data_IF_599852631565
#
_entry.id   IF_599852631565
#
_cell.length_a   1.000
_cell.length_b   1.000
_cell.length_c   1.000
_cell.angle_alpha   90.00
_cell.angle_beta   90.00
_cell.angle_gamma   90.00
#
_symmetry.space_group_name_H-M   'P 1'
#
loop_
_entity.id
_entity.type
_entity.pdbx_description
1 polymer ?
#
# COMPACT_ATOMS: atom_id res chain seq x y z
N UNK A 1 -24.60 2.32 -24.43
CA UNK A 1 -24.62 1.97 -23.04
C UNK A 1 -24.98 2.52 -22.43
N UNK A 2 -26.16 2.17 -21.54
CA UNK A 2 -26.87 3.11 -20.70
C UNK A 2 -25.74 3.74 -19.92
N UNK A 3 -25.77 5.16 -19.78
CA UNK A 3 -25.08 5.41 -18.31
C UNK A 3 -25.12 5.48 -16.96
N UNK A 4 -24.45 4.60 -16.46
CA UNK A 4 -24.73 4.55 -14.84
C UNK A 4 -24.87 6.00 -14.38
N UNK A 5 -25.57 6.23 -13.13
CA UNK A 5 -26.27 7.54 -12.57
C UNK A 5 -24.43 7.57 -11.46
N UNK A 6 -24.37 8.70 -11.87
CA UNK A 6 -23.03 9.50 -11.03
C UNK A 6 -23.20 9.51 -9.71
N UNK A 7 -24.21 9.89 -9.10
CA UNK A 7 -24.58 10.19 -8.07
C UNK A 7 -24.94 8.78 -6.87
N UNK A 8 -24.66 7.63 -7.82
CA UNK A 8 -24.93 6.73 -7.35
C UNK A 8 -23.13 5.78 -7.87
N UNK A 9 -22.64 5.82 -8.22
CA UNK A 9 -21.98 5.78 -8.33
C UNK A 9 -21.14 6.03 -7.08
N UNK A 10 -21.16 7.31 -6.70
CA UNK A 10 -20.13 8.48 -5.92
C UNK A 10 -20.28 7.58 -4.67
N UNK A 11 -21.96 7.58 -4.02
CA UNK A 11 -22.44 6.89 -2.95
C UNK A 11 -21.85 5.24 -3.14
N UNK A 12 -21.49 4.32 -3.81
CA UNK A 12 -20.91 3.57 -4.20
C UNK A 12 -19.51 3.12 -3.94
N UNK A 13 -19.08 3.85 -4.58
CA UNK A 13 -17.28 4.66 -3.88
C UNK A 13 -17.56 4.57 -2.90
N UNK A 14 -18.06 5.29 -2.11
CA UNK A 14 -17.13 5.37 -0.77
C UNK A 14 -16.88 4.41 0.60
N UNK A 15 -17.94 3.15 -0.35
CA UNK A 15 -17.80 1.64 0.43
C UNK A 15 -16.71 0.96 -0.57
N UNK A 16 -14.93 1.09 -0.25
CA UNK A 16 -14.51 0.14 -1.07
C UNK A 16 -14.49 -1.20 -1.70
N UNK A 17 -14.27 -1.17 -2.90
CA UNK A 17 -14.52 -2.16 -3.24
C UNK A 17 -15.94 -2.11 -4.53
N UNK A 18 -16.85 -1.93 -3.47
CA UNK A 18 -18.46 -1.51 -4.05
C UNK A 18 -18.50 -0.81 -5.21
N UNK A 19 -17.80 0.63 -5.55
CA UNK A 19 -17.99 1.52 -6.57
C UNK A 19 -17.43 0.85 -7.74
N UNK A 20 -16.39 -0.46 -8.00
CA UNK A 20 -16.12 -0.92 -8.76
C UNK A 20 -17.39 -2.10 -9.32
N UNK A 21 -17.81 -2.26 -8.23
CA UNK A 21 -19.17 -3.51 -8.41
C UNK A 21 -19.88 -2.96 -9.32
N UNK A 22 -20.52 -1.62 -8.64
CA UNK A 22 -21.74 -0.90 -9.16
C UNK A 22 -20.76 -0.64 -11.19
N UNK A 23 -19.81 -0.38 -11.04
CA UNK A 23 -19.29 -0.58 -12.62
C UNK A 23 -19.56 -1.05 -13.67
N UNK A 24 -19.80 -2.78 -12.38
CA UNK A 24 -19.57 -3.87 -13.65
C UNK A 24 -18.44 -4.62 -13.74
N UNK A 25 -17.45 -4.33 -12.69
CA UNK A 25 -15.84 -4.99 -12.37
C UNK A 25 -16.37 -5.57 -11.02
N UNK A 26 -16.56 -6.96 -11.09
CA UNK A 26 -16.62 -7.52 -9.61
C UNK A 26 -15.63 -8.25 -9.20
N UNK A 27 -14.55 -8.89 -10.12
CA UNK A 27 -13.38 -9.15 -9.26
C UNK A 27 -12.74 -8.53 -8.84
N UNK A 28 -12.35 -6.97 -9.65
CA UNK A 28 -11.63 -5.74 -9.10
C UNK A 28 -12.28 -5.48 -7.81
N UNK A 29 -13.88 -5.50 -7.38
CA UNK A 29 -14.86 -5.13 -6.28
C UNK A 29 -14.00 -5.83 -5.34
N UNK A 30 -14.23 -7.27 -5.31
CA UNK A 30 -14.20 -7.96 -4.30
C UNK A 30 -12.82 -8.18 -3.42
N UNK A 31 -11.63 -8.27 -4.97
CA UNK A 31 -9.99 -7.88 -4.35
C UNK A 31 -9.84 -6.96 -3.55
N UNK A 32 -10.38 -5.38 -3.66
CA UNK A 32 -10.40 -4.17 -2.78
C UNK A 32 -11.26 -4.88 -1.41
N UNK A 33 -12.02 -5.34 -1.80
CA UNK A 33 -12.99 -5.65 -0.27
C UNK A 33 -12.29 -6.31 0.51
N UNK A 34 -11.01 -7.57 0.36
CA UNK A 34 -10.68 -8.58 0.79
C UNK A 34 -9.60 -7.78 0.91
N UNK A 35 -8.56 -6.86 0.44
CA UNK A 35 -7.18 -5.98 0.52
C UNK A 35 -7.95 -5.10 2.02
N UNK A 36 -8.78 -4.84 1.92
CA UNK A 36 -8.99 -3.28 2.87
C UNK A 36 -9.20 -4.14 3.96
N UNK A 37 -10.56 -5.40 4.37
CA UNK A 37 -10.65 -5.83 5.70
C UNK A 37 -9.41 -7.09 6.09
N UNK A 38 -8.74 -7.56 4.83
CA UNK A 38 -8.13 -7.95 5.29
C UNK A 38 -6.60 -7.69 5.82
N UNK A 39 -6.60 -6.52 5.35
CA UNK A 39 -5.36 -5.21 6.28
C UNK A 39 -6.17 -5.16 7.86
N UNK A 40 -7.31 -4.62 7.63
CA UNK A 40 -7.94 -4.45 8.97
C UNK A 40 -7.64 -5.62 10.19
N UNK A 41 -8.41 -7.01 9.80
CA UNK A 41 -8.14 -7.98 10.28
C UNK A 41 -6.75 -8.61 10.92
N UNK A 42 -5.80 -8.19 9.88
CA UNK A 42 -4.47 -8.78 10.16
C UNK A 42 -4.15 -7.55 11.28
N UNK A 43 -3.62 -6.55 10.79
CA UNK A 43 -3.88 -5.63 11.93
C UNK A 43 -4.66 -5.51 13.33
N UNK A 44 -5.84 -5.57 13.53
CA UNK A 44 -6.23 -6.20 14.89
C UNK A 44 -5.65 -7.10 15.09
N UNK A 45 -5.19 -8.41 14.58
CA UNK A 45 -4.51 -9.34 15.36
C UNK A 45 -3.02 -9.21 15.74
N UNK A 46 -2.70 -8.42 15.15
CA UNK A 46 -1.25 -7.77 15.29
C UNK A 46 -1.15 -6.62 16.30
N UNK A 47 -2.12 -6.12 17.10
CA UNK A 47 -2.67 -5.27 17.85
C UNK A 47 -1.36 -3.60 17.71
N UNK A 48 -1.65 -3.67 15.89
CA UNK A 48 -1.08 -2.16 15.17
C UNK A 48 -1.75 -1.67 15.09
N UNK A 49 -2.51 -1.13 16.30
CA UNK A 49 -3.45 -0.24 16.58
C UNK A 49 -3.57 0.96 15.53
N UNK A 50 -1.68 1.61 15.96
CA UNK A 50 -1.24 3.11 15.78
C UNK A 50 -0.77 2.86 13.78
N UNK A 51 -0.72 1.49 13.05
CA UNK A 51 -0.96 1.43 11.67
C UNK A 51 -1.63 1.67 11.11
N UNK A 52 -3.18 1.20 11.37
CA UNK A 52 -4.07 1.06 11.15
C UNK A 52 -4.33 1.94 9.55
N UNK A 53 -4.84 3.67 10.58
CA UNK A 53 -5.68 4.56 10.41
C UNK A 53 -4.65 5.48 9.24
N UNK A 54 -3.45 5.37 8.99
CA UNK A 54 -2.51 5.84 8.54
C UNK A 54 -2.23 4.73 7.25
N UNK A 55 -2.69 3.09 7.05
CA UNK A 55 -2.30 2.73 5.81
C UNK A 55 -3.65 2.34 5.33
N UNK A 56 -5.16 2.25 5.54
CA UNK A 56 -6.52 2.37 5.45
C UNK A 56 -6.49 3.96 5.21
N UNK A 57 -6.49 4.92 5.52
CA UNK A 57 -7.25 5.84 4.85
C UNK A 57 -6.29 6.40 3.40
N UNK A 58 -5.23 5.94 3.13
CA UNK A 58 -4.48 6.50 2.01
C UNK A 58 -5.07 5.36 0.28
N UNK A 59 -4.66 3.77 1.15
CA UNK A 59 -5.98 2.80 0.67
C UNK A 59 -7.57 3.30 0.06
N UNK A 60 -7.96 3.83 0.84
CA UNK A 60 -9.24 3.86 1.13
C UNK A 60 -9.76 5.31 0.06
N UNK A 61 -9.13 6.56 -0.06
CA UNK A 61 -8.74 7.29 -1.36
C UNK A 61 -8.71 6.82 -2.16
N UNK A 62 -7.64 5.92 -2.52
CA UNK A 62 -6.47 5.68 -3.56
C UNK A 62 -8.11 4.83 -4.32
N UNK A 63 -8.68 3.70 -3.85
CA UNK A 63 -9.72 3.28 -4.33
C UNK A 63 -11.12 3.99 -4.27
N UNK A 64 -11.48 5.34 -3.40
CA UNK A 64 -12.28 6.12 -4.26
C UNK A 64 -12.09 6.70 -5.45
N UNK A 65 -10.72 7.56 -5.33
CA UNK A 65 -10.64 8.25 -7.13
C UNK A 65 -10.06 6.78 -7.91
N UNK A 66 -9.59 5.82 -8.05
CA UNK A 66 -9.28 5.02 -8.66
C UNK A 66 -10.70 4.49 -9.39
N UNK A 67 -11.77 4.30 -8.38
CA UNK A 67 -13.37 3.80 -9.31
C UNK A 67 -13.60 5.21 -9.94
N UNK A 68 -13.82 6.42 -9.65
CA UNK A 68 -13.93 7.38 -10.59
C UNK A 68 -13.35 7.08 -12.18
N UNK A 69 -11.86 7.83 -12.07
CA UNK A 69 -10.96 6.97 -12.97
C UNK A 69 -11.86 5.87 -14.38
N UNK A 70 -11.43 5.00 -13.40
CA UNK A 70 -12.13 3.65 -14.11
C UNK A 70 -13.69 3.80 -14.25
N UNK A 71 -14.65 4.58 -13.85
CA UNK A 71 -15.72 5.02 -14.41
C UNK A 71 -15.56 5.95 -16.05
N UNK A 72 -14.83 6.82 -15.62
CA UNK A 72 -14.59 8.25 -16.70
C UNK A 72 -13.45 7.31 -17.85
N UNK A 73 -12.65 6.23 -17.39
CA UNK A 73 -12.71 5.99 -18.55
C UNK A 73 -13.21 4.83 -19.55
N UNK A 74 -14.30 3.88 -19.06
CA UNK A 74 -15.48 3.36 -19.68
C UNK A 74 -16.36 4.12 -20.68
N UNK A 75 -16.90 5.54 -19.51
CA UNK A 75 -17.48 6.59 -20.01
C UNK A 75 -16.89 6.96 -21.76
N UNK A 76 -15.57 7.09 -21.78
CA UNK A 76 -14.88 6.99 -23.25
C UNK A 76 -14.38 6.02 -24.23
N UNK A 77 -15.48 4.89 -23.59
CA UNK A 77 -15.35 3.99 -24.50
C UNK A 77 -14.04 3.25 -24.11
N UNK A 78 -13.18 3.23 -23.17
CA UNK A 78 -11.85 2.51 -22.99
C UNK A 78 -12.36 1.53 -21.97
N UNK A 79 -11.88 0.24 -22.62
CA UNK A 79 -12.03 -1.24 -21.99
C UNK A 79 -11.01 -1.10 -21.31
N UNK A 80 -11.94 -1.78 -19.53
CA UNK A 80 -11.49 -1.61 -18.50
C UNK A 80 -11.59 -3.45 -18.01
N UNK A 81 -10.78 -3.76 -18.28
CA UNK A 81 -10.57 -5.74 -17.66
C UNK A 81 -11.28 -5.65 -16.67
N UNK A 82 -11.69 -6.58 -16.44
CA UNK A 82 -12.30 -6.71 -15.41
C UNK A 82 -11.25 -7.71 -13.88
N UNK A 83 -10.59 -8.02 -15.01
CA UNK A 83 -8.78 -9.00 -14.14
C UNK A 83 -8.36 -8.00 -13.45
N UNK A 84 -8.25 -8.11 -12.23
CA UNK A 84 -7.34 -7.07 -11.28
C UNK A 84 -6.41 -8.19 -10.71
N UNK A 85 -5.15 -7.19 -10.67
CA UNK A 85 -3.63 -7.95 -10.49
C UNK A 85 -2.85 -8.95 -9.34
N UNK A 86 -4.25 -9.03 -8.49
CA UNK A 86 -3.85 -10.06 -7.20
C UNK A 86 -3.93 -11.86 -7.56
N UNK A 87 -5.13 -12.22 -8.21
CA UNK A 87 -5.78 -13.34 -8.18
C UNK A 87 -5.33 -14.23 -9.75
N UNK A 88 -4.81 -13.26 -10.80
CA UNK A 88 -4.34 -13.42 -11.83
C UNK A 88 -2.72 -13.45 -11.81
N UNK A 89 -2.16 -12.72 -11.23
CA UNK A 89 -0.94 -12.71 -11.17
C UNK A 89 0.11 -14.17 -10.83
N UNK A 90 -0.58 -15.16 -11.45
CA UNK A 90 0.07 -16.18 -10.90
C UNK A 90 0.36 -17.47 -11.58
N UNK A 91 1.31 -16.95 -13.02
CA UNK A 91 1.90 -18.12 -13.51
C UNK A 91 3.03 -17.73 -15.15
N UNK A 92 3.15 -15.91 -15.29
CA UNK A 92 3.82 -15.93 -16.62
C UNK A 92 4.90 -14.62 -16.65
N UNK A 93 3.93 -13.36 -16.14
CA UNK A 93 4.70 -12.17 -15.64
C UNK A 93 5.04 -11.38 -15.00
N UNK A 94 6.32 -11.48 -14.03
CA UNK A 94 6.94 -11.05 -12.53
C UNK A 94 7.23 -9.54 -13.27
N UNK A 95 7.38 -9.18 -14.26
CA UNK A 95 8.01 -7.53 -15.07
C UNK A 95 6.59 -7.09 -14.96
N UNK A 96 7.56 -5.70 -14.61
CA UNK A 96 6.85 -4.19 -14.64
C UNK A 96 5.68 -3.83 -13.30
N UNK A 97 6.02 -3.66 -12.44
CA UNK A 97 6.23 -2.17 -11.77
C UNK A 97 7.32 -2.38 -10.95
N UNK A 98 8.59 -1.30 -11.12
CA UNK A 98 9.54 -1.02 -10.84
C UNK A 98 9.84 -0.88 -8.80
N UNK A 99 8.32 -1.71 -8.24
CA UNK A 99 8.66 -1.76 -6.71
C UNK A 99 9.81 -3.06 -6.94
N UNK A 100 10.70 -2.54 -6.00
CA UNK A 100 12.06 -3.60 -5.56
C UNK A 100 10.87 -4.65 -4.65
N UNK A 101 10.78 -6.25 -4.97
CA UNK A 101 10.77 -6.52 -4.38
C UNK A 101 11.67 -7.43 -3.10
N UNK A 102 12.35 -6.56 -2.87
CA UNK A 102 13.26 -6.16 -1.71
C UNK A 102 12.98 -5.66 -0.77
N UNK A 103 11.95 -4.59 -1.00
CA UNK A 103 11.29 -3.67 -0.01
C UNK A 103 10.34 -3.81 0.61
N UNK A 104 9.57 -4.49 0.01
CA UNK A 104 8.64 -5.75 -0.17
C UNK A 104 8.94 -6.10 1.08
N UNK A 105 10.01 -7.40 0.41
CA UNK A 105 10.25 -8.44 1.46
C UNK A 105 11.09 -7.92 3.01
N UNK A 106 11.72 -6.36 3.13
CA UNK A 106 12.25 -5.62 4.02
C UNK A 106 10.78 -5.65 4.64
N UNK A 107 9.66 -4.64 4.62
CA UNK A 107 8.56 -4.20 4.86
C UNK A 107 7.76 -5.08 5.60
N UNK A 108 7.74 -6.74 4.80
CA UNK A 108 7.05 -7.60 5.52
C UNK A 108 8.02 -8.44 6.46
N UNK A 109 9.76 -8.36 6.73
CA UNK A 109 10.10 -8.99 7.71
C UNK A 109 10.36 -7.52 8.77
N UNK A 110 9.87 -6.28 8.99
CA UNK A 110 10.13 -5.69 9.63
C UNK A 110 8.54 -5.85 10.51
N UNK A 111 7.66 -6.01 9.91
CA UNK A 111 5.94 -5.53 10.26
C UNK A 111 5.93 -7.09 11.17
N UNK A 112 6.74 -8.45 10.78
CA UNK A 112 6.73 -9.33 11.04
C UNK A 112 7.33 -9.70 12.33
N UNK A 113 8.80 -8.91 12.54
CA UNK A 113 9.25 -9.19 13.55
C UNK A 113 9.04 -8.05 14.34
N UNK A 114 8.31 -6.79 13.86
CA UNK A 114 7.61 -5.97 15.22
C UNK A 114 6.26 -6.82 16.35
N UNK A 115 5.80 -7.75 15.29
CA UNK A 115 4.31 -8.35 15.69
C UNK A 115 5.04 -9.22 16.68
N UNK A 116 6.20 -10.40 16.40
CA UNK A 116 6.73 -10.86 17.95
C UNK A 116 7.66 -10.40 18.44
N UNK A 117 8.01 -9.53 18.76
CA UNK A 117 8.15 -8.53 19.85
C UNK A 117 6.88 -8.30 20.67
N UNK A 118 6.06 -7.62 19.80
CA UNK A 118 4.85 -7.45 20.94
C UNK A 118 4.64 -9.01 21.46
N UNK A 119 4.51 -9.30 21.25
CA UNK A 119 3.68 -10.94 21.55
C UNK A 119 4.69 -11.41 22.60
N UNK A 120 5.86 -11.35 22.51
CA UNK A 120 6.88 -12.00 23.25
C UNK A 120 6.78 -11.00 24.79
N UNK A 121 6.55 -9.33 24.11
CA UNK A 121 6.71 -8.69 25.71
C UNK A 121 5.71 -8.65 26.12
N UNK A 122 4.45 -9.40 25.76
CA UNK A 122 3.22 -9.84 26.25
C UNK A 122 3.24 -10.98 27.50
N UNK A 123 4.04 -12.47 26.39
CA UNK A 123 4.17 -13.37 27.18
C UNK A 123 5.51 -13.63 28.58
N UNK A 124 6.25 -12.07 28.26
CA UNK A 124 7.47 -11.96 28.95
C UNK A 124 6.87 -11.31 30.69
N UNK A 125 6.15 -10.36 30.01
CA UNK A 125 5.70 -9.48 31.17
C UNK A 125 3.95 -10.03 31.47
N UNK A 126 3.70 -10.74 31.41
CA UNK A 126 2.22 -11.51 31.79
C UNK A 126 3.15 -12.41 32.92
N UNK A 127 3.71 -13.18 33.00
CA UNK A 127 3.62 -13.61 34.18
C UNK A 127 4.40 -12.68 35.18
N UNK A 128 3.27 -12.51 36.91
CA UNK A 128 3.79 -11.84 37.77
C UNK A 128 3.84 -10.28 38.82
N UNK A 129 3.58 -9.70 37.63
CA UNK A 129 3.84 -8.15 38.73
C UNK A 129 2.33 -7.43 38.27
N UNK A 130 1.24 -7.69 38.76
CA UNK A 130 0.53 -6.53 39.31
C UNK A 130 -0.21 -5.41 38.53
N UNK A 131 -1.40 -5.63 37.94
CA UNK A 131 -2.40 -4.86 38.15
C UNK A 131 -2.57 -3.26 37.70
N UNK A 132 -1.46 -2.89 37.74
CA UNK A 132 -0.95 -1.30 37.62
C UNK A 132 -0.84 -0.82 36.63
N UNK A 133 0.20 -1.68 35.88
CA UNK A 133 1.46 -1.52 34.48
C UNK A 133 0.39 -1.59 33.06
N UNK A 134 -0.72 -2.20 33.16
CA UNK A 134 -1.52 -2.22 31.90
C UNK A 134 -1.43 -0.94 31.21
N UNK A 135 -1.49 0.27 32.40
CA UNK A 135 -1.65 1.88 31.37
C UNK A 135 -0.97 2.37 30.82
N UNK A 136 0.33 2.11 31.07
CA UNK A 136 1.53 2.62 31.14
C UNK A 136 2.56 1.85 29.99
N UNK A 137 2.15 0.41 30.09
CA UNK A 137 2.38 -0.64 28.93
C UNK A 137 1.82 -0.22 27.65
N UNK A 138 0.45 -0.64 27.64
CA UNK A 138 -0.17 0.23 26.48
C UNK A 138 0.30 0.97 25.59
N UNK A 139 0.50 2.33 26.64
CA UNK A 139 1.07 3.91 25.87
C UNK A 139 3.08 3.44 25.03
N UNK A 140 3.30 2.49 26.11
CA UNK A 140 4.77 2.61 25.74
C UNK A 140 5.25 1.59 24.18
N UNK A 141 3.90 0.85 24.08
CA UNK A 141 3.60 -0.44 23.04
C UNK A 141 3.30 0.54 21.71
N UNK A 142 2.44 1.58 22.36
CA UNK A 142 1.78 2.09 20.96
C UNK A 142 2.88 3.16 20.23
N UNK A 143 3.75 3.95 21.06
CA UNK A 143 4.97 4.55 20.49
C UNK A 143 6.36 3.93 19.72
N UNK A 144 6.25 2.47 19.93
CA UNK A 144 7.45 2.08 19.25
C UNK A 144 7.62 2.01 17.99
N UNK A 145 6.22 1.50 17.42
CA UNK A 145 5.78 1.09 16.35
C UNK A 145 5.98 2.40 14.83
N UNK A 146 5.21 3.59 15.34
CA UNK A 146 5.10 4.76 15.13
C UNK A 146 6.80 5.62 15.07
N UNK A 147 7.58 5.27 16.18
CA UNK A 147 8.95 6.03 16.00
C UNK A 147 9.83 5.02 15.00
N UNK A 148 9.46 3.61 15.22
CA UNK A 148 10.09 3.22 14.16
C UNK A 148 10.11 3.38 12.41
N UNK A 149 8.74 3.24 12.29
CA UNK A 149 8.39 3.98 11.16
C UNK A 149 8.74 5.15 10.93
N UNK A 150 8.84 6.09 11.31
CA UNK A 150 9.50 7.23 11.19
C UNK A 150 11.24 7.04 10.95
N UNK A 151 11.59 6.54 11.91
CA UNK A 151 12.88 6.22 11.65
C UNK A 151 12.81 5.37 10.14
N UNK A 152 12.47 4.69 9.88
CA UNK A 152 12.61 3.78 8.46
C UNK A 152 11.69 5.00 7.24
N UNK A 153 11.05 5.74 7.45
CA UNK A 153 10.56 7.08 6.55
C UNK A 153 11.61 7.71 5.81
N UNK A 154 12.58 7.99 7.51
CA UNK A 154 13.97 8.90 7.28
C UNK A 154 14.87 8.16 6.09
N UNK A 155 14.76 7.04 6.72
CA UNK A 155 15.88 5.98 6.06
C UNK A 155 16.02 5.48 4.45
N UNK A 156 14.29 5.59 4.06
CA UNK A 156 14.33 5.56 2.95
C UNK A 156 14.09 7.04 2.06
N UNK A 157 14.38 8.09 2.37
CA UNK A 157 14.68 9.56 1.79
C UNK A 157 15.88 9.18 1.66
N UNK A 158 16.96 9.10 2.58
CA UNK A 158 18.19 9.06 2.32
C UNK A 158 18.98 8.30 1.32
N UNK A 159 18.10 7.30 0.89
CA UNK A 159 18.31 6.51 -0.68
C UNK A 159 18.01 6.93 -2.23
N UNK A 160 18.04 8.21 -2.13
CA UNK A 160 17.41 8.45 -3.58
C UNK A 160 18.56 9.50 -3.87
N UNK A 161 19.84 9.43 -3.61
CA UNK A 161 21.04 10.28 -3.80
C UNK A 161 22.59 9.04 -4.54
N UNK A 162 22.21 8.57 -5.44
CA UNK A 162 23.23 8.07 -6.57
C UNK A 162 23.06 7.04 -7.40
N UNK A 163 22.17 7.59 -8.62
CA UNK A 163 22.61 6.94 -9.74
C UNK A 163 22.13 7.46 -11.07
N UNK A 164 23.12 8.84 -11.49
CA UNK A 164 23.07 9.44 -12.39
C UNK A 164 24.55 10.37 -12.65
N UNK A 165 25.62 9.34 -13.11
CA UNK A 165 26.77 9.33 -14.06
C UNK A 165 26.55 7.79 -14.51
N UNK A 166 27.17 8.27 -15.95
CA UNK A 166 27.53 7.06 -16.94
C UNK A 166 26.44 6.82 -17.75
N UNK A 167 26.25 7.83 -18.04
CA UNK A 167 25.63 7.60 -19.89
C UNK A 167 25.44 9.36 -20.55
N UNK A 168 26.63 9.86 -21.16
CA UNK A 168 26.86 10.46 -21.88
C UNK A 168 28.43 10.84 -22.37
N UNK A 169 28.90 9.41 -22.92
CA UNK A 169 29.31 9.44 -24.19
C UNK A 169 29.19 9.60 -25.30
N UNK A 170 28.68 11.06 -25.85
CA UNK A 170 28.79 11.31 -27.40
C UNK A 170 29.06 12.81 -27.81
N UNK A 171 30.23 12.88 -28.21
CA UNK A 171 30.97 13.95 -28.33
C UNK A 171 30.30 13.74 -29.85
N UNK A 172 29.84 15.12 -30.34
CA UNK A 172 30.49 15.30 -32.06
C UNK A 172 31.14 16.28 -32.24
N UNK A 173 32.69 15.01 -32.75
CA UNK A 173 33.47 16.02 -33.80
C UNK A 173 32.75 16.58 -34.87
N UNK A 174 32.15 17.68 -35.22
CA UNK A 174 32.32 18.93 -35.87
C UNK A 174 32.91 19.66 -36.17
N UNK A 175 33.37 18.96 -37.32
CA UNK A 175 34.65 19.63 -38.22
C UNK A 175 34.36 21.28 -38.62
N UNK A 176 35.54 22.37 -37.92
CA UNK A 176 35.26 23.53 -38.74
C UNK A 176 36.61 23.82 -39.09
N UNK A 177 36.75 23.75 -40.21
CA UNK A 177 37.73 24.17 -41.08
C UNK A 177 37.98 25.60 -40.64
N UNK A 178 39.55 25.88 -40.48
CA UNK A 178 40.60 27.40 -40.40
C UNK A 178 41.89 27.17 -40.64
N UNK A 179 42.03 27.76 -41.61
CA UNK A 179 43.55 28.03 -42.87
C UNK A 179 43.67 27.02 -43.08
#
# INVERSE_FOLDING_TARGET
>A
MNRKNSFFNFMCALIPGVGYMYNGLMKRGVEQIILFFGIFSISQYIQLDVLILPLLIPIWFYNFFDTFNVKNAMERGIFVDDNYRIIQRNSSELSMSKINNKIIGIALIIIGALAVVNKVWDMLFSFRIIQHYHMIYSAVRQLIVPVILIVIGFVLMGRNKHNKIDTKNEEPTVVLDKE
#
